data_IF_210179369879
#
_entry.id   IF_210179369879
#
_cell.length_a   1.000
_cell.length_b   1.000
_cell.length_c   1.000
_cell.angle_alpha   90.00
_cell.angle_beta   90.00
_cell.angle_gamma   90.00
#
_symmetry.space_group_name_H-M   'P 1'
#
loop_
_entity.id
_entity.type
_entity.pdbx_description
1 polymer ?
#
# COMPACT_ATOMS: atom_id res chain seq x y z
N UNK A 1 23.29 -23.55 26.20
CA UNK A 1 22.36 -23.66 27.52
C UNK A 1 21.20 -24.18 27.19
N UNK A 2 20.64 -25.79 26.91
CA UNK A 2 19.66 -26.70 26.89
C UNK A 2 19.38 -26.55 25.70
N UNK A 3 19.97 -27.82 24.61
CA UNK A 3 19.64 -28.35 23.74
C UNK A 3 18.05 -29.02 23.97
N UNK A 4 17.29 -29.15 23.53
CA UNK A 4 16.01 -29.79 23.63
C UNK A 4 16.07 -31.03 22.45
N UNK A 5 16.43 -31.83 22.94
CA UNK A 5 17.20 -33.29 22.48
C UNK A 5 16.43 -34.37 22.45
N UNK A 6 16.16 -35.48 21.81
CA UNK A 6 15.52 -36.62 21.52
C UNK A 6 15.81 -37.41 22.88
N UNK A 7 17.24 -37.32 23.73
CA UNK A 7 16.85 -37.95 24.83
C UNK A 7 16.57 -37.12 26.18
N UNK A 8 16.44 -36.09 26.17
CA UNK A 8 15.99 -35.21 27.40
C UNK A 8 14.09 -35.21 27.02
N UNK A 9 14.03 -35.45 26.37
CA UNK A 9 12.22 -35.51 25.90
C UNK A 9 11.92 -37.07 26.09
N UNK A 10 12.74 -37.88 25.92
CA UNK A 10 12.44 -39.27 26.76
C UNK A 10 12.78 -39.67 27.81
N UNK A 11 13.56 -38.66 28.90
CA UNK A 11 13.18 -38.36 29.99
C UNK A 11 12.00 -38.11 30.85
N UNK A 12 11.56 -36.91 29.82
CA UNK A 12 10.21 -35.72 30.53
C UNK A 12 9.43 -36.99 30.25
N UNK A 13 9.39 -37.79 28.90
CA UNK A 13 8.22 -38.92 28.97
C UNK A 13 8.23 -39.77 29.83
N UNK A 14 8.94 -40.41 30.03
CA UNK A 14 9.13 -41.97 31.66
C UNK A 14 8.94 -40.66 32.91
N UNK A 15 9.34 -39.41 33.11
CA UNK A 15 8.38 -38.76 34.45
C UNK A 15 7.29 -38.80 34.24
N UNK A 16 6.54 -38.23 33.13
CA UNK A 16 4.65 -38.24 33.00
C UNK A 16 4.38 -39.50 33.31
N UNK A 17 4.98 -40.38 32.23
CA UNK A 17 4.28 -42.01 32.84
C UNK A 17 4.19 -42.25 34.03
N UNK A 18 5.17 -42.12 34.95
CA UNK A 18 5.16 -42.63 36.25
C UNK A 18 3.99 -41.72 37.30
N UNK A 19 4.18 -40.11 36.45
CA UNK A 19 3.29 -39.55 37.57
C UNK A 19 1.85 -39.24 37.11
N UNK A 20 1.51 -40.11 35.82
CA UNK A 20 0.18 -39.76 35.30
C UNK A 20 -0.12 -41.24 35.32
N UNK A 21 0.84 -41.94 34.59
CA UNK A 21 0.33 -43.77 34.51
C UNK A 21 0.39 -43.49 33.41
N UNK A 22 1.20 -45.31 32.93
CA UNK A 22 0.79 -45.17 31.06
C UNK A 22 -0.28 -45.72 30.38
N UNK A 23 -0.86 -45.96 30.91
CA UNK A 23 -2.98 -45.63 30.90
C UNK A 23 -3.07 -44.70 30.54
N UNK A 24 -2.97 -43.23 31.33
CA UNK A 24 -3.98 -42.26 31.64
C UNK A 24 -3.09 -41.38 30.93
N UNK A 25 -1.60 -41.29 30.00
CA UNK A 25 -1.24 -40.75 29.03
C UNK A 25 -1.84 -40.23 27.95
N UNK A 26 -2.23 -41.54 26.91
CA UNK A 26 -3.20 -41.88 25.62
C UNK A 26 -4.69 -41.22 25.78
N UNK A 27 -5.09 -41.08 27.10
CA UNK A 27 -6.38 -40.61 27.58
C UNK A 27 -6.46 -38.56 27.13
N UNK A 28 -5.10 -38.14 27.97
CA UNK A 28 -5.34 -37.15 28.46
C UNK A 28 -4.78 -36.32 26.75
N UNK A 29 -3.94 -37.46 25.95
CA UNK A 29 -3.58 -36.79 24.95
C UNK A 29 -5.00 -36.65 23.91
N UNK A 30 -5.76 -37.77 23.84
CA UNK A 30 -6.76 -37.63 23.24
C UNK A 30 -7.84 -36.81 23.93
N UNK A 31 -7.85 -36.44 24.57
CA UNK A 31 -8.65 -35.01 25.48
C UNK A 31 -8.18 -33.89 24.99
N UNK A 32 -6.86 -33.67 24.85
CA UNK A 32 -6.50 -32.37 24.19
C UNK A 32 -6.73 -32.39 22.67
N UNK A 33 -6.10 -33.05 21.94
CA UNK A 33 -6.50 -33.29 20.45
C UNK A 33 -7.26 -33.09 20.06
N UNK A 34 -8.56 -33.61 21.13
CA UNK A 34 -10.20 -33.63 20.40
C UNK A 34 -10.47 -31.68 20.97
N UNK A 35 -9.55 -31.32 21.94
CA UNK A 35 -10.26 -29.83 21.95
C UNK A 35 -9.46 -28.82 21.07
N UNK A 36 -8.36 -29.70 20.84
CA UNK A 36 -7.02 -29.16 19.42
C UNK A 36 -7.86 -29.12 18.40
N UNK A 37 -8.49 -30.23 17.69
CA UNK A 37 -9.07 -30.32 16.55
C UNK A 37 -10.33 -29.60 16.54
N UNK A 38 -11.36 -29.19 17.60
CA UNK A 38 -12.45 -28.71 17.74
C UNK A 38 -11.84 -27.09 17.66
N UNK A 39 -11.49 -26.51 18.03
CA UNK A 39 -10.73 -25.29 17.89
C UNK A 39 -9.82 -25.03 16.01
N UNK A 40 -9.52 -26.12 15.86
CA UNK A 40 -8.68 -26.12 14.43
C UNK A 40 -10.08 -25.97 13.46
N UNK A 41 -11.30 -27.16 13.75
CA UNK A 41 -12.69 -26.99 12.92
C UNK A 41 -13.13 -25.82 12.85
N UNK A 42 -13.19 -25.12 14.32
CA UNK A 42 -13.90 -23.83 14.20
C UNK A 42 -12.99 -22.41 13.64
N UNK A 43 -11.78 -22.76 13.78
CA UNK A 43 -11.11 -21.74 12.76
C UNK A 43 -11.44 -22.03 11.36
N UNK A 44 -11.24 -23.22 11.08
CA UNK A 44 -11.28 -23.35 9.23
C UNK A 44 -13.16 -23.11 8.96
N UNK A 45 -14.00 -22.77 9.95
CA UNK A 45 -15.62 -22.11 9.72
C UNK A 45 -15.14 -20.84 9.64
N UNK A 46 -14.61 -20.41 10.89
CA UNK A 46 -14.53 -18.85 10.74
C UNK A 46 -13.35 -17.95 9.55
N UNK A 47 -12.92 -18.86 9.42
CA UNK A 47 -11.80 -18.40 7.67
C UNK A 47 -12.71 -18.52 6.54
N UNK A 48 -14.11 -18.62 6.59
CA UNK A 48 -14.78 -18.82 5.26
C UNK A 48 -15.59 -17.68 5.88
N UNK A 49 -16.37 -17.68 7.28
CA UNK A 49 -17.37 -16.80 7.41
C UNK A 49 -16.53 -15.26 7.34
N UNK A 50 -15.33 -15.34 8.10
CA UNK A 50 -14.51 -13.89 7.73
C UNK A 50 -14.27 -13.29 6.35
N UNK A 51 -13.68 -14.48 5.36
CA UNK A 51 -13.61 -14.39 4.10
C UNK A 51 -15.04 -13.36 3.69
N UNK A 52 -16.04 -14.03 4.03
CA UNK A 52 -17.79 -13.56 3.76
C UNK A 52 -17.83 -12.43 4.25
N UNK A 53 -17.57 -11.87 5.29
CA UNK A 53 -17.74 -10.57 6.12
C UNK A 53 -16.90 -9.82 5.75
N UNK A 54 -15.79 -9.75 5.04
CA UNK A 54 -14.54 -9.03 4.46
C UNK A 54 -14.52 -8.76 3.15
N UNK A 55 -15.11 -10.06 2.67
CA UNK A 55 -15.70 -9.62 1.03
C UNK A 55 -16.99 -8.72 0.37
N UNK A 56 -17.55 -9.00 1.35
CA UNK A 56 -18.93 -7.62 1.26
C UNK A 56 -17.99 -6.10 1.61
N UNK A 57 -17.66 -5.81 2.57
CA UNK A 57 -16.67 -4.15 2.57
C UNK A 57 -15.72 -3.90 1.64
N UNK A 58 -15.22 -4.66 1.34
CA UNK A 58 -13.98 -4.78 0.18
C UNK A 58 -14.57 -4.50 -1.27
N UNK A 59 -15.71 -5.07 -1.66
CA UNK A 59 -16.39 -4.86 -2.91
C UNK A 59 -16.74 -3.48 -2.38
N UNK A 60 -17.67 -2.99 -1.35
CA UNK A 60 -18.24 -1.79 -1.28
C UNK A 60 -17.01 -0.51 -1.13
N UNK A 61 -16.15 -0.94 -0.47
CA UNK A 61 -14.94 -0.25 0.00
C UNK A 61 -14.65 0.31 -2.23
N UNK A 62 -14.05 -0.56 -2.62
CA UNK A 62 -13.60 -0.44 -4.01
C UNK A 62 -14.77 -0.12 -5.17
N UNK A 63 -15.75 -0.13 -4.41
CA UNK A 63 -17.12 0.81 -5.40
C UNK A 63 -17.10 1.85 -5.51
N UNK A 64 -16.55 2.47 -3.76
CA UNK A 64 -16.71 3.78 -3.25
C UNK A 64 -15.72 4.66 -3.51
N UNK A 65 -14.55 3.70 -3.80
CA UNK A 65 -12.94 4.49 -4.22
C UNK A 65 -12.99 4.75 -5.84
N UNK A 66 -13.81 3.75 -6.88
CA UNK A 66 -13.45 4.02 -8.06
C UNK A 66 -14.90 5.54 -8.05
N UNK A 67 -15.96 5.34 -7.55
CA UNK A 67 -17.10 6.63 -7.77
C UNK A 67 -16.05 7.99 -7.26
N UNK A 68 -15.07 8.17 -6.23
CA UNK A 68 -14.75 9.23 -5.54
C UNK A 68 -13.71 9.73 -6.87
N UNK A 69 -12.68 8.51 -7.25
CA UNK A 69 -11.10 8.65 -7.82
C UNK A 69 -11.71 8.70 -9.62
N UNK A 70 -12.64 8.60 -9.84
CA UNK A 70 -12.82 8.40 -11.62
C UNK A 70 -13.42 10.14 -11.58
N UNK A 71 -14.23 10.44 -10.84
CA UNK A 71 -14.28 12.56 -11.29
C UNK A 71 -12.80 13.08 -11.20
N UNK A 72 -11.72 12.29 -9.75
CA UNK A 72 -11.23 13.28 -10.00
C UNK A 72 -9.61 13.35 -10.88
N UNK A 73 -9.41 11.82 -11.06
CA UNK A 73 -8.97 11.47 -12.24
C UNK A 73 -9.21 12.40 -13.94
N UNK A 74 -10.25 12.09 -13.94
CA UNK A 74 -10.93 12.78 -14.98
C UNK A 74 -10.83 14.69 -15.24
N UNK A 75 -11.03 15.33 -13.99
CA UNK A 75 -10.52 16.40 -13.72
C UNK A 75 -8.99 16.99 -13.56
N UNK A 76 -8.06 15.80 -12.90
CA UNK A 76 -6.61 16.17 -13.18
C UNK A 76 -6.24 15.65 -14.73
N UNK A 77 -6.75 14.85 -15.64
CA UNK A 77 -6.59 15.29 -16.81
C UNK A 77 -6.80 16.06 -17.58
N UNK A 78 -8.05 16.67 -17.45
CA UNK A 78 -8.54 17.32 -18.19
C UNK A 78 -7.44 19.31 -18.02
N UNK A 79 -7.15 19.33 -16.43
CA UNK A 79 -6.27 20.65 -15.75
C UNK A 79 -4.82 20.05 -16.66
N UNK A 80 -4.34 18.51 -16.58
CA UNK A 80 -2.78 18.49 -17.44
C UNK A 80 -2.70 18.75 -18.42
N UNK A 81 -4.35 18.42 -19.33
CA UNK A 81 -4.26 18.94 -21.15
C UNK A 81 -4.02 20.34 -21.24
N UNK A 82 -4.90 21.28 -19.90
CA UNK A 82 -4.93 22.44 -20.11
C UNK A 82 -3.29 23.22 -19.68
N UNK A 83 -2.52 22.49 -18.67
CA UNK A 83 -1.37 23.17 -18.74
C UNK A 83 -0.47 23.07 -19.80
N UNK A 84 -0.38 21.78 -20.51
CA UNK A 84 0.43 21.33 -21.80
C UNK A 84 0.61 22.13 -22.45
N UNK A 85 -0.55 23.05 -22.88
CA UNK A 85 -0.29 24.38 -24.06
C UNK A 85 -0.39 25.62 -24.07
N UNK A 86 0.32 26.48 -22.70
CA UNK A 86 0.64 27.75 -22.70
C UNK A 86 2.16 27.93 -22.59
N UNK A 87 2.99 26.87 -23.09
CA UNK A 87 4.37 26.80 -22.92
C UNK A 87 5.21 26.54 -24.35
N UNK A 88 4.71 27.17 -25.79
CA UNK A 88 4.92 27.12 -26.22
C UNK A 88 5.61 28.23 -27.77
N UNK A 89 4.64 29.47 -26.95
CA UNK A 89 4.52 31.10 -27.73
C UNK A 89 4.65 32.08 -26.89
N UNK A 90 5.63 32.04 -26.03
CA UNK A 90 6.49 32.99 -25.53
C UNK A 90 7.76 33.21 -25.40
N UNK A 91 7.81 34.41 -26.95
CA UNK A 91 8.69 34.49 -27.62
C UNK A 91 8.91 35.85 -26.83
N UNK A 92 9.84 36.41 -26.20
CA UNK A 92 10.02 37.46 -25.47
C UNK A 92 10.52 38.44 -26.81
N UNK A 93 10.04 39.77 -26.85
CA UNK A 93 10.26 40.55 -27.45
C UNK A 93 11.00 41.26 -27.17
N UNK A 94 12.53 41.60 -27.98
CA UNK A 94 13.52 42.19 -28.23
C UNK A 94 13.57 43.50 -28.54
N UNK A 95 14.10 44.77 -27.86
CA UNK A 95 13.74 46.20 -28.03
C UNK A 95 14.48 45.99 -29.43
N UNK A 96 13.86 46.57 -30.32
CA UNK A 96 14.73 47.05 -31.15
C UNK A 96 15.22 48.87 -31.41
N UNK A 97 16.31 49.10 -30.90
CA UNK A 97 16.92 50.63 -31.03
C UNK A 97 16.92 50.88 -32.39
N UNK A 98 15.46 51.65 -32.72
CA UNK A 98 15.60 52.42 -33.92
C UNK A 98 16.58 53.77 -34.07
N UNK A 99 17.82 53.14 -34.43
CA UNK A 99 18.75 54.61 -34.30
C UNK A 99 18.37 55.22 -35.67
N UNK A 100 17.89 56.35 -35.45
CA UNK A 100 17.34 57.42 -36.67
C UNK A 100 18.32 58.31 -37.22
N UNK A 101 19.05 58.20 -38.60
CA UNK A 101 19.89 59.05 -38.77
C UNK A 101 19.22 59.40 -40.41
N UNK A 102 18.98 60.65 -39.63
CA UNK A 102 18.60 61.81 -40.84
C UNK A 102 18.57 63.22 -39.91
N UNK A 103 19.92 64.12 -40.56
CA UNK A 103 20.31 64.62 -41.74
C UNK A 103 19.45 66.07 -41.52
N UNK A 104 20.21 66.68 -40.70
CA UNK A 104 20.02 68.32 -40.79
C UNK A 104 21.20 68.99 -40.48
N UNK A 105 21.59 69.13 -41.90
CA UNK A 105 22.28 70.23 -41.88
C UNK A 105 22.01 71.21 -42.90
N UNK A 106 21.79 72.64 -42.16
CA UNK A 106 22.49 73.49 -43.10
C UNK A 106 22.69 74.79 -42.21
N UNK A 107 23.53 76.08 -42.82
CA UNK A 107 24.87 76.42 -42.65
C UNK A 107 25.77 76.72 -41.81
N UNK A 108 27.16 77.20 -41.89
CA UNK A 108 27.22 78.46 -41.24
C UNK A 108 27.18 79.54 -41.76
N UNK A 109 27.12 80.82 -41.09
CA UNK A 109 28.68 81.43 -40.80
C UNK A 109 28.64 82.60 -40.04
N UNK A 110 29.56 83.21 -39.24
CA UNK A 110 30.03 84.53 -39.13
C UNK A 110 29.74 84.76 -37.40
N UNK A 111 30.71 84.82 -36.36
CA UNK A 111 31.27 86.01 -35.79
C UNK A 111 32.62 85.60 -35.07
#
# INVERSE_FOLDING_TARGET
MGNLGSGELLVIFFVALVVLGPKRLPDAARQVGRAVHEIRRMSGGFQREIREAMQEPMRAAEQAKADILDPFNQAASAAADSIKTPLSDIDPPMPSASNRGDGDEPPAPDA
#
